data_IF_369111803997
#
_entry.id   IF_369111803997
#
_cell.length_a   1.000
_cell.length_b   1.000
_cell.length_c   1.000
_cell.angle_alpha   90.00
_cell.angle_beta   90.00
_cell.angle_gamma   90.00
#
_symmetry.space_group_name_H-M   'P 1'
#
loop_
_entity.id
_entity.type
_entity.pdbx_description
1 polymer ?
#
# COMPACT_ATOMS: atom_id res chain seq x y z
N UNK A 1 14.49 14.25 -13.45
CA UNK A 1 13.50 13.43 -14.01
C UNK A 1 12.45 13.51 -13.01
N UNK A 2 11.18 13.76 -13.49
CA UNK A 2 10.05 13.56 -12.40
C UNK A 2 9.27 12.30 -13.15
N UNK A 3 8.09 12.04 -12.19
CA UNK A 3 7.28 10.50 -12.84
C UNK A 3 6.75 11.23 -13.99
N UNK A 4 7.03 10.58 -15.08
CA UNK A 4 6.77 10.24 -16.64
C UNK A 4 6.91 11.64 -17.71
N UNK A 5 7.85 12.13 -16.72
CA UNK A 5 8.73 13.35 -17.40
C UNK A 5 10.02 13.47 -17.45
N UNK A 6 10.86 13.68 -18.78
CA UNK A 6 12.15 13.78 -19.02
C UNK A 6 12.06 15.26 -19.38
N UNK A 7 12.96 16.16 -18.98
CA UNK A 7 13.26 17.49 -19.45
C UNK A 7 13.44 17.67 -20.71
N UNK A 8 13.29 18.48 -21.81
CA UNK A 8 12.94 18.64 -22.99
C UNK A 8 14.47 19.84 -23.39
N UNK A 9 14.97 20.38 -22.24
CA UNK A 9 15.76 21.33 -22.54
C UNK A 9 17.22 20.57 -22.15
N UNK A 10 17.24 19.45 -22.33
CA UNK A 10 18.65 18.42 -21.96
C UNK A 10 20.09 19.10 -23.30
N UNK A 11 20.99 19.06 -22.50
CA UNK A 11 22.21 19.49 -23.54
C UNK A 11 22.63 18.15 -24.76
N UNK A 12 23.16 18.53 -26.00
CA UNK A 12 23.67 17.50 -26.52
C UNK A 12 24.90 16.56 -25.84
N UNK A 13 25.12 15.44 -25.79
CA UNK A 13 26.23 14.56 -25.67
C UNK A 13 26.96 14.82 -27.16
N UNK A 14 27.66 15.94 -27.01
CA UNK A 14 29.06 16.16 -28.22
C UNK A 14 29.99 15.55 -28.09
N UNK A 15 30.78 14.46 -26.75
CA UNK A 15 32.04 14.01 -26.68
C UNK A 15 32.48 12.93 -27.64
N UNK A 16 33.62 12.67 -28.21
CA UNK A 16 33.59 11.91 -29.27
C UNK A 16 34.22 10.73 -28.24
N UNK A 17 34.39 10.17 -26.98
CA UNK A 17 34.97 9.31 -26.45
C UNK A 17 33.62 9.30 -25.02
N UNK A 18 33.48 7.89 -24.58
CA UNK A 18 32.90 7.94 -22.97
C UNK A 18 34.12 6.51 -22.43
N UNK A 19 34.12 6.67 -20.47
CA UNK A 19 35.17 5.90 -20.39
C UNK A 19 34.92 4.53 -20.50
N UNK A 20 33.69 4.25 -20.50
CA UNK A 20 33.28 2.93 -20.70
C UNK A 20 31.77 2.73 -21.88
N UNK A 21 32.02 2.67 -23.09
CA UNK A 21 31.04 3.21 -24.01
C UNK A 21 30.63 1.71 -24.07
N UNK A 22 29.11 1.89 -24.49
CA UNK A 22 28.21 0.50 -24.41
C UNK A 22 27.58 0.46 -25.71
N UNK A 23 27.03 -0.45 -26.48
CA UNK A 23 26.35 -0.29 -27.73
C UNK A 23 25.05 0.72 -27.79
N UNK A 24 25.31 1.44 -28.98
CA UNK A 24 24.60 2.89 -29.00
C UNK A 24 22.81 2.22 -29.25
N UNK A 25 22.62 1.37 -29.37
CA UNK A 25 21.36 0.75 -29.35
C UNK A 25 20.66 0.46 -27.60
N UNK A 26 21.14 0.90 -27.02
CA UNK A 26 20.90 0.95 -25.35
C UNK A 26 20.25 2.24 -25.34
N UNK A 27 21.21 3.27 -25.63
CA UNK A 27 20.00 4.92 -26.22
C UNK A 27 19.28 4.91 -27.05
N UNK A 28 18.71 4.28 -27.78
CA UNK A 28 17.98 4.66 -28.54
C UNK A 28 16.55 4.45 -28.21
N UNK A 29 15.76 5.17 -28.76
CA UNK A 29 14.02 5.67 -28.30
C UNK A 29 13.55 4.40 -29.13
N UNK A 30 12.39 4.21 -28.84
CA UNK A 30 11.84 4.39 -27.50
C UNK A 30 12.24 3.99 -25.90
N UNK A 31 12.74 4.72 -25.13
CA UNK A 31 13.54 4.43 -24.48
C UNK A 31 12.52 4.67 -23.03
N UNK A 32 12.45 3.62 -21.65
CA UNK A 32 12.44 3.75 -20.96
C UNK A 32 13.06 3.79 -19.94
N UNK A 33 13.21 4.58 -19.20
CA UNK A 33 14.29 5.10 -17.96
C UNK A 33 13.38 5.40 -16.62
N UNK A 34 14.55 4.37 -15.97
CA UNK A 34 13.86 3.87 -14.25
C UNK A 34 14.88 4.83 -13.31
N UNK A 35 14.58 5.01 -12.50
CA UNK A 35 15.49 6.01 -11.60
C UNK A 35 15.87 5.10 -10.15
N UNK A 36 17.52 4.72 -10.55
CA UNK A 36 17.90 3.91 -9.42
C UNK A 36 17.59 4.07 -8.12
N UNK A 37 17.50 5.00 -7.30
CA UNK A 37 17.71 5.14 -5.93
C UNK A 37 16.05 6.03 -6.16
N UNK A 38 15.02 5.64 -4.90
CA UNK A 38 14.03 6.30 -4.39
C UNK A 38 13.92 7.43 -3.75
N UNK A 39 13.48 8.53 -4.66
CA UNK A 39 13.48 10.23 -3.77
C UNK A 39 12.83 10.78 -3.16
N UNK A 40 12.70 10.92 -2.07
CA UNK A 40 11.26 11.58 -1.57
C UNK A 40 9.97 11.07 -1.40
N UNK A 41 10.01 9.85 -1.93
CA UNK A 41 8.97 8.83 -2.39
C UNK A 41 8.74 7.73 -2.62
N UNK A 42 8.20 6.35 -1.58
CA UNK A 42 8.52 4.71 -1.91
C UNK A 42 7.89 4.77 -3.57
N UNK A 43 7.52 5.36 -4.79
CA UNK A 43 7.39 5.12 -6.00
C UNK A 43 7.80 4.76 -7.04
N UNK A 44 8.43 4.36 -7.18
CA UNK A 44 9.96 3.89 -8.41
C UNK A 44 9.56 5.48 -9.39
N UNK A 45 10.43 6.44 -10.12
CA UNK A 45 10.45 7.37 -10.55
C UNK A 45 11.23 6.96 -12.54
N UNK A 46 9.88 6.79 -13.13
CA UNK A 46 9.80 5.69 -14.73
C UNK A 46 9.37 6.92 -15.46
N UNK A 47 9.90 7.11 -16.51
CA UNK A 47 9.40 7.63 -17.80
C UNK A 47 10.10 7.39 -19.14
N UNK A 48 9.29 7.82 -19.71
CA UNK A 48 9.51 7.18 -21.60
C UNK A 48 10.27 8.13 -22.06
N UNK A 49 11.08 8.31 -23.00
CA UNK A 49 11.91 9.11 -23.99
C UNK A 49 11.53 8.41 -25.55
N UNK A 50 10.75 9.17 -26.07
CA UNK A 50 11.03 9.52 -27.69
C UNK A 50 12.13 9.92 -28.66
N UNK A 51 13.44 9.89 -27.69
CA UNK A 51 14.40 10.96 -28.13
C UNK A 51 15.62 9.65 -27.78
N UNK A 52 16.29 9.93 -28.25
CA UNK A 52 18.06 8.89 -28.22
C UNK A 52 18.69 10.09 -26.38
N UNK A 53 18.64 9.04 -25.79
CA UNK A 53 19.23 9.68 -24.23
C UNK A 53 20.68 9.23 -23.90
N UNK A 54 21.87 9.48 -23.48
CA UNK A 54 22.66 9.47 -22.61
C UNK A 54 22.13 9.64 -21.36
N UNK A 55 22.45 8.65 -20.56
CA UNK A 55 22.34 8.95 -18.99
C UNK A 55 23.65 8.02 -18.59
N UNK A 56 23.92 8.31 -17.11
CA UNK A 56 24.44 8.04 -15.75
C UNK A 56 24.12 6.45 -15.32
N UNK A 57 25.22 5.92 -15.01
CA UNK A 57 24.68 4.68 -14.01
C UNK A 57 23.72 5.22 -12.99
N UNK A 58 23.38 5.93 -12.43
CA UNK A 58 21.97 6.55 -11.43
C UNK A 58 20.90 5.83 -12.38
N UNK A 59 20.56 5.71 -13.09
CA UNK A 59 19.32 5.16 -14.13
C UNK A 59 19.40 4.17 -14.75
N UNK A 60 18.73 3.10 -14.84
CA UNK A 60 18.65 1.88 -15.52
C UNK A 60 17.86 2.53 -16.76
N UNK A 61 17.99 1.38 -18.11
CA UNK A 61 16.74 1.96 -19.30
C UNK A 61 16.84 0.67 -20.15
N UNK A 62 15.78 0.79 -20.54
CA UNK A 62 15.43 -0.38 -21.61
C UNK A 62 14.64 0.20 -22.84
N UNK A 63 15.78 0.14 -24.51
CA UNK A 63 15.58 0.30 -25.27
C UNK A 63 14.77 -0.52 -25.74
N UNK A 64 13.14 -0.15 -26.25
CA UNK A 64 12.26 -0.77 -27.16
C UNK A 64 11.90 -0.47 -28.64
N UNK A 65 11.68 -1.86 -29.33
CA UNK A 65 11.74 -1.39 -30.85
C UNK A 65 10.59 -0.37 -31.22
N UNK A 66 10.92 0.71 -32.13
CA UNK A 66 10.49 1.71 -32.74
C UNK A 66 8.42 1.64 -32.64
N UNK A 67 7.97 0.31 -32.89
CA UNK A 67 6.53 0.31 -32.97
C UNK A 67 5.92 0.39 -31.28
N UNK A 68 6.64 0.06 -30.17
CA UNK A 68 6.39 -0.54 -28.96
C UNK A 68 6.69 0.78 -27.64
N UNK A 69 6.39 1.96 -27.78
CA UNK A 69 6.12 3.20 -27.37
C UNK A 69 5.04 3.15 -26.59
N UNK A 70 4.09 2.80 -26.83
CA UNK A 70 2.55 2.72 -25.94
C UNK A 70 3.07 1.45 -25.18
N UNK A 71 3.71 0.38 -25.11
CA UNK A 71 4.28 -0.69 -24.49
C UNK A 71 5.37 -0.17 -23.33
N UNK A 72 6.06 0.82 -23.89
CA UNK A 72 6.87 1.83 -22.63
C UNK A 72 6.61 2.33 -21.96
N UNK A 73 5.23 3.41 -21.86
CA UNK A 73 4.45 3.91 -21.76
C UNK A 73 3.49 2.85 -20.50
N UNK A 74 3.10 1.88 -20.84
CA UNK A 74 2.46 0.96 -19.79
C UNK A 74 3.26 0.29 -18.84
N UNK A 75 4.24 0.15 -19.18
CA UNK A 75 5.23 -0.63 -18.28
C UNK A 75 6.11 0.64 -16.99
N UNK A 76 6.16 2.07 -17.69
CA UNK A 76 6.48 3.21 -17.00
C UNK A 76 5.30 3.60 -16.03
N UNK A 77 3.87 3.14 -16.21
CA UNK A 77 2.78 3.56 -15.14
C UNK A 77 2.76 2.38 -14.22
N UNK A 78 3.19 0.95 -14.76
CA UNK A 78 3.23 0.31 -13.95
C UNK A 78 4.17 -0.12 -13.15
N UNK A 79 5.23 0.56 -13.04
CA UNK A 79 6.27 0.85 -12.42
C UNK A 79 6.23 1.34 -11.21
N UNK A 80 5.22 2.51 -11.61
CA UNK A 80 5.33 4.21 -10.73
C UNK A 80 4.07 3.63 -9.64
N UNK A 81 3.36 2.68 -10.16
CA UNK A 81 1.95 2.21 -9.19
C UNK A 81 2.72 1.86 -7.91
N UNK A 82 1.04 1.83 -6.79
CA UNK A 82 1.19 1.21 -5.79
C UNK A 82 1.64 -0.41 -5.72
N UNK A 83 1.35 -0.89 -6.61
CA UNK A 83 1.33 -2.46 -6.77
C UNK A 83 2.67 -3.01 -6.97
N UNK A 84 3.87 -2.42 -8.09
CA UNK A 84 5.29 -2.45 -8.04
C UNK A 84 6.19 -2.02 -7.05
N UNK A 85 5.44 -0.84 -5.98
CA UNK A 85 5.75 -0.29 -4.75
C UNK A 85 6.29 -1.17 -3.72
N UNK A 86 5.44 -2.02 -3.60
CA UNK A 86 4.41 -3.15 -2.56
C UNK A 86 5.60 -4.65 -3.28
N UNK A 87 5.51 -4.69 -4.37
CA UNK A 87 6.52 -6.01 -4.55
C UNK A 87 7.78 -5.55 -4.31
N UNK A 88 8.49 -4.33 -4.61
CA UNK A 88 9.87 -4.45 -4.47
C UNK A 88 9.67 -3.97 -3.33
N UNK A 89 9.15 -3.60 -2.40
CA UNK A 89 9.41 -3.22 -0.92
C UNK A 89 9.36 -4.73 -0.46
N UNK A 90 8.26 -5.90 -0.68
CA UNK A 90 8.97 -7.13 -0.50
C UNK A 90 9.90 -7.94 -0.98
N UNK A 91 10.54 -7.72 -2.06
CA UNK A 91 11.33 -8.73 -3.14
C UNK A 91 12.93 -7.98 -3.07
N UNK A 92 13.38 -6.87 -3.11
CA UNK A 92 14.15 -6.31 -3.60
C UNK A 92 15.28 -6.64 -2.57
N UNK A 93 16.78 -6.33 -2.98
CA UNK A 93 17.54 -6.63 -2.24
C UNK A 93 18.40 -5.45 -1.56
N UNK A 94 17.84 -4.22 -2.07
CA UNK A 94 18.74 -3.22 -1.13
C UNK A 94 17.21 -2.51 -0.37
N UNK A 95 15.74 -2.24 -1.00
CA UNK A 95 14.93 -1.65 -0.74
C UNK A 95 14.07 -2.51 -0.03
N UNK A 96 14.13 -2.09 1.50
CA UNK A 96 13.22 -1.70 2.42
C UNK A 96 14.26 -2.66 3.64
N UNK A 97 15.63 -2.92 3.57
CA UNK A 97 16.65 -3.67 3.57
C UNK A 97 17.96 -2.83 4.24
N UNK A 98 18.61 -1.63 3.35
CA UNK A 98 19.65 -1.07 3.58
C UNK A 98 19.54 0.51 2.72
N UNK A 99 19.69 0.16 0.94
CA UNK A 99 19.48 1.62 0.73
C UNK A 99 18.05 1.58 0.08
N UNK A 100 18.03 3.14 -0.03
CA UNK A 100 16.27 3.49 -0.66
C UNK A 100 16.52 2.81 -2.38
N UNK A 101 17.00 1.79 -2.78
CA UNK A 101 17.71 1.84 -3.84
C UNK A 101 16.80 0.29 -4.97
N UNK A 102 16.55 0.37 -5.96
CA UNK A 102 16.42 -0.75 -6.66
C UNK A 102 18.00 -1.28 -7.87
N UNK A 103 17.69 -2.62 -7.75
CA UNK A 103 18.64 -2.95 -9.01
C UNK A 103 17.98 -3.56 -9.93
N UNK A 104 19.27 -3.57 -11.10
CA UNK A 104 18.25 -3.59 -12.28
C UNK A 104 17.80 -5.58 -12.07
N UNK A 105 18.05 -6.07 -11.47
CA UNK A 105 17.86 -7.84 -11.50
C UNK A 105 16.00 -7.31 -10.88
N UNK A 106 16.18 -6.51 -9.46
CA UNK A 106 15.04 -6.58 -8.61
C UNK A 106 13.65 -6.49 -9.96
N UNK A 107 14.21 -5.05 -11.21
CA UNK A 107 12.54 -4.65 -12.33
C UNK A 107 12.92 -5.52 -12.86
N UNK A 108 13.44 -6.81 -12.87
CA UNK A 108 13.12 -7.97 -14.08
C UNK A 108 12.40 -9.00 -13.37
N UNK A 109 11.84 -9.14 -11.96
CA UNK A 109 11.21 -9.98 -11.16
C UNK A 109 9.92 -9.57 -11.11
N UNK A 110 9.51 -8.11 -11.30
CA UNK A 110 7.92 -7.48 -11.13
C UNK A 110 7.12 -8.35 -12.30
N UNK A 111 6.42 -9.09 -11.67
CA UNK A 111 5.22 -9.51 -12.82
C UNK A 111 4.35 -8.76 -13.78
N UNK A 112 4.72 -8.58 -14.96
CA UNK A 112 4.20 -7.63 -15.73
C UNK A 112 2.76 -8.62 -16.54
N UNK A 113 2.07 -7.57 -16.91
CA UNK A 113 0.48 -8.29 -17.80
C UNK A 113 1.46 -8.78 -19.04
N UNK A 114 0.66 -9.36 -19.95
CA UNK A 114 1.06 -9.56 -21.42
C UNK A 114 1.20 -8.41 -22.35
N UNK A 115 1.92 -7.52 -22.40
CA UNK A 115 1.73 -6.06 -22.99
C UNK A 115 1.46 -6.66 -24.32
N UNK A 116 1.29 -7.27 -25.29
CA UNK A 116 0.98 -7.04 -26.89
C UNK A 116 -0.83 -7.20 -26.68
N UNK A 117 -1.01 -7.66 -25.63
CA UNK A 117 -2.46 -7.53 -24.95
C UNK A 117 -3.24 -6.68 -24.73
N UNK A 118 -2.40 -6.62 -23.65
CA UNK A 118 -3.05 -5.02 -22.47
C UNK A 118 -2.75 -3.84 -23.23
N UNK A 119 -1.71 -3.43 -24.28
CA UNK A 119 -2.48 -2.13 -24.70
C UNK A 119 -3.50 -2.34 -25.49
N UNK A 120 -3.72 -3.29 -25.84
CA UNK A 120 -5.29 -3.04 -26.46
C UNK A 120 -6.36 -3.44 -25.78
N UNK A 121 -6.56 -3.73 -24.64
CA UNK A 121 -7.17 -3.81 -23.84
C UNK A 121 -7.58 -2.35 -23.13
N UNK A 122 -9.17 -2.42 -22.30
CA UNK A 122 -9.77 -1.27 -22.25
C UNK A 122 -9.09 -0.41 -21.15
N UNK A 123 -9.02 -1.57 -20.11
CA UNK A 123 -7.76 -1.13 -18.62
C UNK A 123 -6.65 -0.87 -19.58
N UNK A 124 -5.92 -1.37 -20.37
CA UNK A 124 -4.85 -1.02 -20.58
C UNK A 124 -5.06 0.94 -21.36
N UNK A 125 -6.01 0.81 -22.44
CA UNK A 125 -6.05 1.99 -22.71
C UNK A 125 -6.26 3.47 -21.53
N UNK A 126 -7.12 2.71 -20.36
CA UNK A 126 -7.28 3.88 -19.57
C UNK A 126 -6.31 4.10 -19.14
N UNK A 127 -5.05 3.25 -18.46
CA UNK A 127 -3.80 3.30 -17.74
C UNK A 127 -2.95 4.51 -19.17
N UNK A 128 -3.06 4.11 -19.94
CA UNK A 128 -2.37 4.99 -21.19
C UNK A 128 -2.83 6.67 -20.95
N UNK A 129 -4.03 6.58 -21.01
CA UNK A 129 -4.76 7.80 -20.53
C UNK A 129 -4.70 8.71 -19.33
N UNK A 130 -4.50 8.18 -18.39
CA UNK A 130 -4.11 8.44 -17.14
C UNK A 130 -2.32 9.03 -17.19
N UNK A 131 -1.28 8.27 -17.52
CA UNK A 131 0.00 8.16 -17.86
C UNK A 131 -0.25 9.75 -18.35
N UNK A 132 -0.49 9.55 -19.51
CA UNK A 132 -1.13 10.86 -20.55
C UNK A 132 -1.55 12.45 -19.69
N UNK A 133 -2.51 12.03 -18.80
CA UNK A 133 -3.17 13.04 -18.20
C UNK A 133 -1.87 13.52 -17.11
N UNK A 134 -1.23 13.19 -16.53
CA UNK A 134 -0.09 13.09 -15.32
C UNK A 134 0.99 13.97 -15.71
N UNK A 135 0.91 13.10 -16.99
CA UNK A 135 2.72 13.36 -17.65
C UNK A 135 2.38 14.85 -18.17
N UNK A 136 1.50 15.46 -18.49
CA UNK A 136 0.79 17.00 -18.88
C UNK A 136 0.60 17.84 -17.66
N UNK A 137 -0.31 17.23 -16.54
CA UNK A 137 -0.70 18.03 -15.86
C UNK A 137 0.07 18.19 -14.46
N UNK A 138 1.41 17.10 -14.07
CA UNK A 138 1.41 16.89 -13.24
C UNK A 138 0.85 15.43 -12.13
N UNK A 139 1.52 14.65 -10.94
CA UNK A 139 0.99 14.54 -10.28
C UNK A 139 0.49 15.39 -9.36
N UNK A 140 -0.81 14.04 -8.45
CA UNK A 140 -1.07 15.08 -7.72
C UNK A 140 -1.55 13.89 -6.58
N UNK A 141 -2.46 13.67 -5.31
CA UNK A 141 -3.13 12.18 -4.35
C UNK A 141 -3.99 11.66 -5.34
N UNK A 142 -4.72 12.16 -6.02
CA UNK A 142 -5.90 12.22 -6.73
C UNK A 142 -5.60 11.51 -8.18
N UNK A 143 -4.92 11.32 -8.94
CA UNK A 143 -4.46 11.00 -9.97
C UNK A 143 -3.60 9.65 -9.45
N UNK A 144 -2.68 9.66 -8.52
CA UNK A 144 -1.88 8.35 -8.17
C UNK A 144 -2.98 7.55 -7.40
N UNK A 145 -4.08 8.17 -6.70
CA UNK A 145 -5.13 7.47 -6.55
C UNK A 145 -5.70 6.12 -7.97
N UNK A 146 -6.30 7.19 -9.00
CA UNK A 146 -6.76 7.19 -10.22
C UNK A 146 -5.67 5.97 -10.79
N UNK A 147 -4.45 6.44 -10.69
CA UNK A 147 -3.60 5.06 -11.49
C UNK A 147 -3.24 3.88 -10.35
N UNK A 148 -3.50 3.55 -9.33
CA UNK A 148 -3.38 2.67 -8.49
C UNK A 148 -4.63 1.89 -9.04
N UNK A 149 -5.50 2.16 -8.72
CA UNK A 149 -7.18 1.55 -9.39
C UNK A 149 -7.28 0.89 -10.59
N UNK A 150 -6.65 1.71 -11.72
CA UNK A 150 -6.31 1.31 -12.85
C UNK A 150 -5.37 0.10 -13.15
N UNK A 151 -4.09 0.07 -12.58
CA UNK A 151 -3.36 -0.98 -12.27
C UNK A 151 -3.97 -1.91 -11.74
N UNK A 152 -4.81 -1.94 -10.58
CA UNK A 152 -5.57 -3.21 -9.82
C UNK A 152 -6.62 -3.48 -10.95
N UNK A 153 -7.39 -2.86 -11.48
CA UNK A 153 -8.05 -3.86 -12.64
C UNK A 153 -7.33 -4.11 -13.66
N UNK A 154 -6.04 -3.96 -14.25
CA UNK A 154 -5.41 -4.32 -15.32
C UNK A 154 -4.72 -5.73 -14.81
N UNK A 155 -4.50 -5.55 -13.41
CA UNK A 155 -4.27 -6.83 -12.90
C UNK A 155 -5.13 -8.21 -12.11
N UNK A 156 -6.53 -7.41 -12.72
CA UNK A 156 -7.67 -8.46 -11.72
C UNK A 156 -7.82 -8.69 -9.96
N UNK A 157 -7.16 -7.45 -9.46
CA UNK A 157 -6.93 -7.55 -8.35
C UNK A 157 -8.20 -7.36 -7.73
N UNK A 158 -8.85 -8.16 -6.08
CA UNK A 158 -9.63 -8.36 -5.59
C UNK A 158 -10.06 -6.88 -4.59
N UNK A 159 -10.38 -6.89 -3.27
CA UNK A 159 -10.43 -5.73 -2.47
C UNK A 159 -9.38 -6.18 -1.66
N UNK A 160 -9.52 -7.46 -0.88
CA UNK A 160 -8.45 -7.45 0.19
C UNK A 160 -7.05 -7.56 -0.54
N UNK A 161 -6.73 -7.68 -1.85
CA UNK A 161 -5.11 -7.55 -2.98
C UNK A 161 -5.20 -6.29 -2.51
N UNK A 162 -5.62 -5.48 -3.30
CA UNK A 162 -6.15 -3.91 -2.90
C UNK A 162 -5.71 -3.02 -1.88
N UNK A 163 -6.42 -3.63 -0.38
CA UNK A 163 -5.95 -3.81 0.87
C UNK A 163 -4.81 -3.54 1.05
N UNK A 164 -4.15 -5.27 0.89
CA UNK A 164 -2.98 -5.51 1.18
C UNK A 164 -1.75 -4.43 0.38
N UNK A 165 -2.52 -4.01 -1.12
CA UNK A 165 -0.56 -3.60 -1.92
C UNK A 165 -0.78 -1.94 -1.49
N UNK A 166 -2.42 -1.22 -1.14
CA UNK A 166 -2.01 0.16 -0.49
C UNK A 166 -1.35 0.47 1.04
N UNK A 167 -1.65 -0.74 2.30
CA UNK A 167 -0.88 -0.76 3.45
C UNK A 167 0.45 -0.90 2.75
N UNK A 168 0.77 -1.83 1.60
CA UNK A 168 2.08 -2.01 1.21
C UNK A 168 3.14 -1.28 1.11
N UNK A 169 2.23 0.08 -0.26
CA UNK A 169 2.99 1.24 -0.20
C UNK A 169 3.08 2.49 0.87
N UNK A 170 1.96 2.65 2.22
CA UNK A 170 2.36 3.28 3.43
C UNK A 170 3.42 2.93 4.17
N UNK A 171 3.42 0.95 4.17
CA UNK A 171 4.85 0.85 4.69
C UNK A 171 6.11 1.10 4.24
N UNK A 172 5.98 0.43 2.87
CA UNK A 172 7.18 1.37 1.91
C UNK A 172 7.45 2.45 2.37
N UNK A 173 6.52 3.75 2.42
CA UNK A 173 6.95 5.26 2.91
C UNK A 173 7.41 5.48 4.22
N UNK A 174 7.86 4.26 5.50
CA UNK A 174 8.27 4.59 6.44
C UNK A 174 9.78 4.19 6.57
N UNK A 175 10.34 3.85 5.24
CA UNK A 175 11.83 4.23 5.07
C UNK A 175 12.49 5.77 5.05
N UNK A 176 11.60 6.48 5.47
CA UNK A 176 11.22 8.11 5.17
C UNK A 176 10.76 8.84 6.22
N UNK A 177 11.28 9.53 7.01
CA UNK A 177 11.32 10.27 8.37
C UNK A 177 10.22 10.75 8.60
N UNK A 178 9.29 11.54 7.60
CA UNK A 178 7.87 11.63 7.65
C UNK A 178 7.06 10.27 7.70
N UNK A 179 7.16 9.40 6.79
CA UNK A 179 6.54 8.33 6.32
C UNK A 179 6.10 7.57 8.17
N UNK A 180 7.38 7.23 8.71
CA UNK A 180 7.74 6.73 10.04
C UNK A 180 7.19 7.32 10.95
N UNK A 181 7.23 8.79 11.33
CA UNK A 181 6.83 9.70 12.28
C UNK A 181 4.91 9.64 11.70
N UNK A 182 4.05 9.40 10.92
CA UNK A 182 3.17 9.48 10.48
C UNK A 182 2.31 7.54 11.29
N UNK A 183 3.51 6.73 10.56
CA UNK A 183 2.66 5.69 10.89
C UNK A 183 2.90 5.52 12.99
N UNK A 184 3.45 6.42 13.69
CA UNK A 184 3.05 6.07 15.07
C UNK A 184 2.08 7.14 15.48
N UNK A 185 1.62 8.53 14.68
CA UNK A 185 0.59 9.10 15.32
C UNK A 185 -0.67 8.30 15.50
N UNK A 186 -1.29 9.35 16.43
CA UNK A 186 -2.62 8.68 17.17
C UNK A 186 -3.62 8.32 15.91
N UNK A 187 -4.40 7.38 15.28
CA UNK A 187 -5.31 7.05 15.06
C UNK A 187 -6.54 7.41 14.93
N UNK A 188 -7.66 8.55 14.24
CA UNK A 188 -8.62 9.04 14.53
C UNK A 188 -9.87 7.68 14.60
N UNK A 189 -10.56 7.82 15.55
CA UNK A 189 -11.95 6.96 15.71
C UNK A 189 -12.77 6.79 14.54
N UNK A 190 -12.94 7.62 14.11
CA UNK A 190 -13.83 7.85 12.83
C UNK A 190 -13.47 8.05 11.74
N UNK A 191 -12.17 8.03 11.54
CA UNK A 191 -11.32 7.57 9.89
C UNK A 191 -10.95 6.39 10.29
N UNK A 192 -9.82 6.49 10.62
CA UNK A 192 -8.76 5.22 10.56
C UNK A 192 -9.57 3.53 11.05
N UNK A 193 -9.86 4.14 12.03
CA UNK A 193 -10.69 3.18 12.97
C UNK A 193 -11.69 2.52 12.73
N UNK A 194 -12.69 3.18 12.15
CA UNK A 194 -13.67 3.38 11.40
C UNK A 194 -13.22 2.23 9.92
N UNK A 195 -12.20 2.61 9.22
CA UNK A 195 -12.21 2.28 8.23
C UNK A 195 -11.66 1.04 8.05
N UNK A 196 -10.77 0.44 9.17
CA UNK A 196 -10.26 -0.65 9.89
C UNK A 196 -11.31 -1.76 10.24
N UNK A 197 -12.25 -0.88 10.69
CA UNK A 197 -13.48 -1.78 11.53
C UNK A 197 -14.26 -2.17 10.40
N UNK A 198 -14.60 -1.38 8.78
CA UNK A 198 -15.19 -1.73 7.93
C UNK A 198 -14.75 -3.14 6.94
N UNK A 199 -13.06 -3.03 6.90
CA UNK A 199 -12.43 -4.38 6.35
C UNK A 199 -12.69 -5.32 7.41
N UNK A 200 -12.34 -5.23 8.41
CA UNK A 200 -12.80 -6.67 9.20
C UNK A 200 -14.26 -7.15 8.85
N UNK A 201 -15.19 -6.28 9.09
CA UNK A 201 -16.40 -7.00 8.78
C UNK A 201 -16.78 -7.58 7.64
N UNK A 202 -16.30 -6.84 6.43
CA UNK A 202 -15.92 -7.27 4.98
C UNK A 202 -15.57 -8.92 4.99
N UNK A 203 -14.44 -9.07 5.63
CA UNK A 203 -14.32 -10.82 5.64
C UNK A 203 -15.28 -11.60 6.36
N UNK A 204 -15.57 -11.25 7.99
CA UNK A 204 -16.50 -11.58 8.62
C UNK A 204 -17.69 -12.08 7.73
N UNK A 205 -18.24 -10.97 7.33
CA UNK A 205 -19.32 -11.19 6.13
C UNK A 205 -19.73 -12.54 5.29
N UNK A 206 -18.79 -12.30 4.64
CA UNK A 206 -17.99 -13.61 3.90
C UNK A 206 -18.93 -14.99 4.33
N UNK A 207 -17.49 -14.98 5.60
CA UNK A 207 -18.47 -16.38 6.40
C UNK A 207 -19.78 -16.49 6.80
N UNK A 208 -20.45 -14.99 7.33
CA UNK A 208 -21.58 -15.15 7.91
C UNK A 208 -22.87 -15.46 6.97
N UNK A 209 -22.63 -15.29 5.49
CA UNK A 209 -23.92 -14.80 4.68
C UNK A 209 -23.87 -16.15 4.03
N UNK A 210 -23.30 -17.01 4.21
CA UNK A 210 -23.54 -18.69 3.65
C UNK A 210 -24.72 -19.17 4.30
N UNK A 211 -24.83 -18.78 5.47
CA UNK A 211 -26.06 -19.41 6.09
C UNK A 211 -27.02 -18.12 6.37
N UNK A 212 -27.10 -16.81 6.27
CA UNK A 212 -27.45 -15.77 6.53
C UNK A 212 -28.42 -15.67 7.05
N UNK A 213 -28.08 -16.47 9.00
CA UNK A 213 -28.81 -16.62 9.92
C UNK A 213 -28.60 -15.43 11.40
N UNK A 214 -27.20 -14.73 10.98
CA UNK A 214 -26.87 -14.19 11.59
C UNK A 214 -25.77 -12.77 11.01
N UNK A 215 -25.27 -11.92 11.61
CA UNK A 215 -24.68 -10.89 11.19
C UNK A 215 -23.78 -9.89 12.40
N UNK A 216 -22.84 -9.47 11.87
CA UNK A 216 -21.64 -8.43 12.64
C UNK A 216 -21.59 -6.99 12.35
N UNK A 217 -21.96 -6.65 13.91
CA UNK A 217 -21.87 -4.97 13.67
C UNK A 217 -20.54 -4.53 14.49
N UNK A 218 -20.08 -3.23 14.21
CA UNK A 218 -18.93 -2.67 14.85
C UNK A 218 -19.13 -1.86 15.66
N UNK A 219 -19.08 -1.40 16.96
CA UNK A 219 -19.63 -0.38 17.61
C UNK A 219 -17.47 0.18 17.38
N UNK A 220 -17.02 1.41 16.94
CA UNK A 220 -16.06 2.13 17.36
C UNK A 220 -15.77 3.44 18.60
N UNK A 221 -15.46 2.96 19.79
CA UNK A 221 -15.26 3.88 20.93
C UNK A 221 -14.68 4.95 20.32
N UNK A 222 -15.56 6.48 20.36
CA UNK A 222 -15.07 7.75 19.61
C UNK A 222 -14.14 8.05 21.17
N UNK A 223 -12.70 7.75 20.92
CA UNK A 223 -12.16 8.34 21.97
C UNK A 223 -11.06 9.58 21.51
N UNK A 224 -10.87 10.25 22.67
CA UNK A 224 -9.75 11.60 22.35
C UNK A 224 -8.35 11.16 21.50
N UNK A 225 -7.91 12.03 20.72
CA UNK A 225 -6.76 12.17 20.10
C UNK A 225 -5.68 11.06 21.20
N UNK A 226 -5.48 11.97 22.64
CA UNK A 226 -4.71 11.21 23.64
C UNK A 226 -5.02 10.04 24.56
N UNK A 227 -6.01 9.56 23.80
CA UNK A 227 -6.09 8.31 24.78
C UNK A 227 -5.01 7.11 23.87
N UNK A 228 -3.77 6.60 24.88
CA UNK A 228 -3.16 5.46 24.28
C UNK A 228 -3.64 4.50 23.39
N UNK A 229 -4.86 4.12 23.61
CA UNK A 229 -5.64 3.13 23.29
C UNK A 229 -6.84 3.19 22.15
N UNK A 230 -7.53 2.51 20.84
CA UNK A 230 -8.09 2.94 20.30
C UNK A 230 -9.03 1.04 20.39
N UNK A 231 -10.32 1.37 20.54
CA UNK A 231 -11.36 0.04 21.04
C UNK A 231 -12.09 -0.24 19.93
N UNK A 232 -12.43 -1.27 19.27
CA UNK A 232 -13.29 -1.52 18.45
C UNK A 232 -13.92 -2.80 19.12
N UNK A 233 -15.77 -3.08 19.30
CA UNK A 233 -16.74 -4.22 19.83
C UNK A 233 -17.07 -4.61 18.72
N UNK A 234 -17.05 -5.78 18.08
CA UNK A 234 -17.68 -6.72 17.19
C UNK A 234 -18.70 -7.57 17.95
N UNK A 235 -20.08 -6.92 17.59
CA UNK A 235 -21.20 -7.92 18.72
C UNK A 235 -21.89 -8.62 17.21
N UNK A 236 -22.20 -10.21 17.39
CA UNK A 236 -22.86 -10.96 16.99
C UNK A 236 -24.57 -11.00 17.09
N UNK A 237 -24.54 -10.85 16.16
CA UNK A 237 -26.73 -10.69 16.21
C UNK A 237 -26.76 -11.96 15.48
N UNK A 238 -28.22 -12.20 15.90
CA UNK A 238 -28.91 -13.21 15.93
C UNK A 238 -30.03 -12.58 14.22
N UNK A 239 -30.32 -13.41 13.43
CA UNK A 239 -31.00 -12.96 12.10
C UNK A 239 -30.31 -12.34 11.35
N UNK A 240 -30.89 -12.42 9.97
CA UNK A 240 -30.40 -11.79 8.37
C UNK A 240 -29.95 -10.30 8.72
N UNK A 241 -28.86 -10.00 8.49
CA UNK A 241 -29.00 -8.19 8.48
C UNK A 241 -27.58 -7.94 7.80
N UNK A 242 -27.65 -6.87 7.77
CA UNK A 242 -26.55 -6.51 6.86
C UNK A 242 -25.01 -6.17 7.90
N UNK A 243 -23.51 -6.01 7.62
CA UNK A 243 -22.73 -5.69 8.45
C UNK A 243 -22.88 -4.02 8.90
N UNK A 244 -22.57 -3.30 9.66
CA UNK A 244 -22.71 -1.59 10.13
C UNK A 244 -21.74 -1.69 11.27
N UNK A 245 -20.89 -0.15 11.11
CA UNK A 245 -20.31 0.48 11.57
C UNK A 245 -20.94 1.48 12.34
N UNK A 246 -20.51 1.67 13.71
CA UNK A 246 -20.97 2.74 14.02
C UNK A 246 -20.17 3.66 15.45
N UNK A 247 -19.70 4.74 15.27
CA UNK A 247 -19.00 5.41 16.29
C UNK A 247 -19.76 5.98 17.75
N UNK A 248 -19.22 5.42 18.93
CA UNK A 248 -20.44 5.57 19.99
C UNK A 248 -19.29 5.98 20.91
N UNK A 249 -20.32 7.06 22.24
CA UNK A 249 -19.13 7.52 22.78
C UNK A 249 -19.04 6.48 24.04
N UNK A 250 -17.86 6.94 24.57
CA UNK A 250 -17.64 5.83 25.88
C UNK A 250 -18.61 6.54 26.81
N UNK A 251 -19.19 5.60 27.41
CA UNK A 251 -19.67 5.79 28.74
C UNK A 251 -18.48 5.50 30.28
N UNK A 252 -18.62 6.30 31.10
CA UNK A 252 -18.57 6.03 32.42
C UNK A 252 -17.10 6.71 32.67
N UNK A 253 -16.29 5.64 33.64
CA UNK A 253 -14.53 5.63 33.58
C UNK A 253 -13.66 5.23 32.53
N UNK A 254 -14.48 4.68 31.60
CA UNK A 254 -13.62 3.70 30.25
C UNK A 254 -12.34 4.28 30.24
N UNK A 255 -12.37 5.78 30.04
CA UNK A 255 -10.71 6.60 29.56
C UNK A 255 -9.88 5.91 30.93
N UNK A 256 -9.79 6.04 32.08
CA UNK A 256 -9.05 5.85 33.10
C UNK A 256 -8.69 4.26 32.87
N UNK A 257 -9.46 3.44 32.42
CA UNK A 257 -9.28 2.19 32.36
C UNK A 257 -8.38 1.79 31.40
N UNK A 258 -9.06 2.38 29.95
CA UNK A 258 -8.08 2.06 28.87
C UNK A 258 -6.55 2.67 29.67
N UNK A 259 -6.44 3.78 29.80
CA UNK A 259 -4.90 4.44 29.90
C UNK A 259 -4.28 3.74 30.98
N UNK A 260 -4.93 2.46 31.50
CA UNK A 260 -3.99 1.76 32.96
C UNK A 260 -3.72 0.72 32.22
N UNK A 261 -4.63 -0.01 31.18
CA UNK A 261 -4.14 -1.08 30.20
C UNK A 261 -3.40 -0.13 29.05
N UNK A 262 -3.44 0.89 28.61
CA UNK A 262 -2.04 1.04 27.75
C UNK A 262 -0.68 1.09 28.42
N UNK A 263 -0.67 1.31 29.80
CA UNK A 263 0.49 1.15 30.43
C UNK A 263 0.86 0.04 30.63
N UNK A 264 0.32 -1.13 30.26
CA UNK A 264 0.59 -2.48 31.07
C UNK A 264 0.89 -3.04 29.93
N UNK A 265 0.22 -2.59 28.15
CA UNK A 265 0.48 -3.30 26.97
C UNK A 265 2.00 -3.22 26.77
N UNK A 266 2.51 -1.67 27.09
CA UNK A 266 3.60 -1.86 26.80
C UNK A 266 5.05 -2.29 28.18
N UNK A 267 5.65 -3.41 27.19
CA UNK A 267 6.91 -4.18 27.84
C UNK A 267 7.74 -3.72 27.73
N UNK A 268 9.18 -2.95 28.06
CA UNK A 268 10.41 -2.84 27.80
C UNK A 268 11.22 -3.99 27.98
N UNK A 269 11.65 -4.67 26.33
CA UNK A 269 12.23 -5.88 26.74
C UNK A 269 13.91 -5.49 26.62
N UNK A 270 14.29 -4.80 26.37
CA UNK A 270 15.95 -4.44 26.30
C UNK A 270 15.84 -2.66 26.26
N UNK A 271 16.71 -2.03 25.95
CA UNK A 271 17.43 -0.97 26.01
C UNK A 271 16.87 -0.15 24.95
N UNK A 272 16.98 -0.80 23.54
CA UNK A 272 16.24 -0.52 22.31
C UNK A 272 15.57 -0.80 21.45
N UNK A 273 14.73 -2.14 22.48
CA UNK A 273 13.28 -2.92 22.49
C UNK A 273 12.16 -3.19 23.26
N UNK A 274 10.95 -2.28 22.74
CA UNK A 274 9.79 -2.59 23.27
C UNK A 274 9.02 -3.67 22.37
N UNK A 275 7.99 -4.07 23.28
CA UNK A 275 6.76 -4.87 22.70
C UNK A 275 5.58 -4.13 23.10
N UNK A 276 4.93 -3.97 22.11
CA UNK A 276 3.26 -3.61 22.31
C UNK A 276 2.15 -4.67 21.86
N UNK A 277 1.79 -4.87 23.12
CA UNK A 277 0.89 -6.01 23.40
C UNK A 277 -0.67 -5.37 22.95
N UNK A 278 -1.36 -6.40 22.04
CA UNK A 278 -2.84 -6.39 21.35
C UNK A 278 -3.65 -7.35 22.59
N UNK A 279 -5.09 -6.79 22.57
CA UNK A 279 -5.69 -7.38 23.52
C UNK A 279 -6.92 -7.78 22.34
N UNK A 280 -7.03 -9.08 22.23
CA UNK A 280 -8.37 -9.43 21.59
C UNK A 280 -9.22 -10.54 22.86
N UNK A 281 -10.20 -9.40 23.26
CA UNK A 281 -11.71 -10.06 24.05
C UNK A 281 -12.68 -11.26 23.74
N UNK A 282 -12.83 -12.33 23.42
CA UNK A 282 -13.88 -12.75 23.49
C UNK A 282 -14.97 -13.34 24.58
N UNK A 283 -15.98 -12.10 23.83
CA UNK A 283 -17.44 -12.94 24.63
C UNK A 283 -18.39 -13.69 23.81
N UNK A 284 -19.69 -13.73 24.71
CA UNK A 284 -20.34 -14.92 24.14
C UNK A 284 -21.01 -14.60 22.60
N UNK A 285 -21.13 -13.79 22.41
CA UNK A 285 -21.70 -12.86 21.01
C UNK A 285 -20.85 -11.34 20.65
N UNK A 286 -20.09 -11.48 21.42
CA UNK A 286 -19.01 -10.30 20.95
C UNK A 286 -17.76 -10.45 20.98
N UNK A 287 -17.15 -10.01 19.90
CA UNK A 287 -15.40 -9.99 20.42
C UNK A 287 -14.61 -8.18 20.90
N UNK A 288 -13.78 -8.23 21.68
CA UNK A 288 -13.60 -6.69 21.25
C UNK A 288 -12.19 -6.50 20.97
N UNK A 289 -11.63 -5.54 20.02
CA UNK A 289 -10.58 -5.41 19.82
C UNK A 289 -9.79 -4.23 20.69
N UNK A 290 -8.63 -4.50 21.19
CA UNK A 290 -7.71 -3.01 21.60
C UNK A 290 -6.18 -2.91 21.28
N UNK A 291 -5.99 -2.30 20.82
CA UNK A 291 -4.50 -1.95 20.20
C UNK A 291 -4.05 -0.84 20.72
N UNK A 292 -3.04 -0.34 20.43
CA UNK A 292 -2.58 0.67 20.59
C UNK A 292 -2.78 2.02 19.78
N UNK A 293 -2.97 3.34 19.70
CA UNK A 293 -3.66 4.36 19.30
C UNK A 293 -2.98 4.33 17.88
N UNK A 294 -1.16 4.06 18.02
CA UNK A 294 -0.85 4.42 16.97
C UNK A 294 -1.56 3.94 14.82
N UNK A 295 -1.11 4.49 13.80
CA UNK A 295 -1.99 4.57 12.98
C UNK A 295 -1.39 3.07 12.39
N UNK A 296 -0.14 2.71 12.54
CA UNK A 296 0.47 1.28 12.41
C UNK A 296 -0.30 0.08 13.00
N UNK A 297 -1.16 0.38 13.60
CA UNK A 297 -1.76 -0.79 14.17
C UNK A 297 -3.47 -1.35 13.46
N UNK A 298 -3.71 0.22 13.18
CA UNK A 298 -5.19 0.21 12.38
C UNK A 298 -5.28 0.26 11.20
N UNK A 299 -4.33 -0.76 10.07
CA UNK A 299 -4.23 -0.57 9.05
C UNK A 299 -5.02 -1.56 8.25
N UNK A 300 -5.88 -1.40 7.27
CA UNK A 300 -6.73 -2.78 6.51
C UNK A 300 -5.83 -4.30 6.37
N UNK A 301 -4.66 -4.46 6.43
CA UNK A 301 -4.21 -5.52 6.39
C UNK A 301 -4.01 -5.82 7.91
N UNK A 302 -3.93 -4.86 8.61
CA UNK A 302 -3.95 -5.55 10.31
C UNK A 302 -5.70 -6.25 10.22
N UNK A 303 -7.07 -5.28 9.78
CA UNK A 303 -8.09 -6.06 10.33
C UNK A 303 -8.38 -7.00 9.59
N UNK A 304 -7.50 -7.52 7.98
CA UNK A 304 -8.11 -8.69 7.52
C UNK A 304 -6.81 -9.73 8.79
N UNK A 305 -5.64 -9.79 8.91
CA UNK A 305 -5.01 -10.72 9.69
C UNK A 305 -6.00 -10.91 11.55
N UNK A 306 -6.68 -10.08 11.82
CA UNK A 306 -7.31 -10.06 13.26
C UNK A 306 -8.93 -10.59 12.83
N UNK A 307 -9.07 -10.31 11.88
CA UNK A 307 -10.87 -11.18 11.12
C UNK A 307 -10.32 -12.99 11.10
N UNK A 308 -9.21 -12.87 10.08
CA UNK A 308 -8.56 -14.58 9.62
C UNK A 308 -8.37 -15.24 11.46
N UNK A 309 -7.65 -14.66 12.16
CA UNK A 309 -7.55 -14.98 13.30
C UNK A 309 -8.76 -15.35 14.63
N UNK A 310 -9.95 -14.23 14.24
CA UNK A 310 -11.19 -14.29 15.10
C UNK A 310 -11.71 -15.46 14.47
N UNK A 311 -11.45 -15.64 13.61
CA UNK A 311 -12.78 -16.88 12.65
C UNK A 311 -11.81 -18.19 13.00
N UNK A 312 -10.54 -18.36 13.07
CA UNK A 312 -9.77 -19.32 13.79
C UNK A 312 -10.17 -20.07 15.11
N UNK A 313 -10.02 -18.95 15.62
CA UNK A 313 -10.08 -18.94 17.54
C UNK A 313 -11.26 -19.19 17.66
N UNK A 314 -12.52 -18.89 17.14
CA UNK A 314 -13.84 -19.42 16.96
C UNK A 314 -14.04 -20.94 16.99
N UNK A 315 -13.31 -21.37 15.95
CA UNK A 315 -13.49 -22.86 15.69
C UNK A 315 -12.63 -24.05 16.51
N UNK A 316 -11.31 -22.99 17.43
CA UNK A 316 -10.68 -23.89 18.53
C UNK A 316 -11.19 -23.66 19.85
N UNK A 317 -12.09 -22.98 19.74
CA UNK A 317 -12.46 -21.94 21.41
C UNK A 317 -13.45 -23.52 22.02
N UNK A 318 -14.18 -24.69 21.14
CA UNK A 318 -14.73 -25.63 21.86
C UNK A 318 -14.45 -26.39 23.09
N UNK A 319 -13.66 -25.65 23.75
CA UNK A 319 -13.08 -26.47 25.11
C UNK A 319 -12.94 -25.62 26.26
N UNK A 320 -14.12 -25.26 26.79
CA UNK A 320 -14.50 -24.51 28.01
C UNK A 320 -15.73 -25.29 28.74
#
# INVERSE_FOLDING_TARGET
MQHFNIPDDLPTFSQSKAQWPRSREIYQAPLLIVKEMLLGSPRVLAAVSERDLVFTNSYFAVSLPRGHTRTAHLLATVLSSAFATWFFYLTAAEFGIYKRKLLARDLSFLPVPNFTSAVKSEAGQRLLQIEKNLRANGTDERGWAELDEAVFDLYELNDADRTVIRDGLLRAGWQWETGRESSVEPSDSRTEVTAYAKTFLSVIEDWLSVRNKRHMRAEVLDLPSSSALRVVRFVLEEGPGNASVSVVAPQGELGEVLARIGRRLKVKIATALSAERELRVHGRNEVVIIKPAARRYWMGIAALEDADAVVAESFSGGKV
#
